data_IF_529385818414
#
_entry.id   IF_529385818414
#
_cell.length_a   1.000
_cell.length_b   1.000
_cell.length_c   1.000
_cell.angle_alpha   90.00
_cell.angle_beta   90.00
_cell.angle_gamma   90.00
#
_symmetry.space_group_name_H-M   'P 1'
#
loop_
_entity.id
_entity.type
_entity.pdbx_description
1 polymer ?
#
# COMPACT_ATOMS: atom_id res chain seq x y z
N UNK A 1 3.23 11.04 -8.42
CA UNK A 1 5.21 10.19 -8.61
C UNK A 1 5.58 11.02 -7.18
N UNK A 2 6.54 9.33 -6.60
CA UNK A 2 7.38 9.52 -5.87
C UNK A 2 8.19 10.33 -5.40
N UNK A 3 8.40 11.84 -5.40
CA UNK A 3 9.65 12.38 -5.61
C UNK A 3 11.33 11.34 -5.28
N UNK A 4 12.03 11.05 -6.26
CA UNK A 4 13.48 10.36 -6.25
C UNK A 4 13.52 10.34 -4.90
N UNK A 5 14.34 11.66 -4.40
CA UNK A 5 14.98 11.83 -2.75
C UNK A 5 14.50 10.84 -1.90
N UNK A 6 13.03 10.85 -1.80
CA UNK A 6 11.72 10.01 -0.88
C UNK A 6 11.69 8.97 -1.29
N UNK A 7 11.78 8.06 -2.62
CA UNK A 7 12.08 6.53 -3.08
C UNK A 7 13.48 6.49 -2.46
N UNK A 8 14.21 6.78 -2.74
CA UNK A 8 16.05 6.42 -2.33
C UNK A 8 15.80 6.27 -0.84
N UNK A 9 15.32 6.98 -0.35
CA UNK A 9 15.61 6.75 0.94
C UNK A 9 14.45 5.74 1.77
N UNK A 10 13.51 5.49 1.12
CA UNK A 10 12.68 4.24 1.59
C UNK A 10 13.51 2.87 1.13
N UNK A 11 14.27 2.81 0.17
CA UNK A 11 14.67 1.63 -0.59
C UNK A 11 16.14 1.54 0.42
N UNK A 12 16.73 2.49 0.93
CA UNK A 12 18.20 2.48 1.68
C UNK A 12 17.56 1.92 2.83
N UNK A 13 16.30 2.64 3.50
CA UNK A 13 15.86 2.07 4.90
C UNK A 13 15.50 0.41 4.66
N UNK A 14 14.62 -0.02 3.52
CA UNK A 14 14.10 -1.52 3.43
C UNK A 14 15.12 -2.19 3.33
N UNK A 15 16.15 -2.00 2.58
CA UNK A 15 17.73 -2.85 2.78
C UNK A 15 18.01 -3.12 4.04
N UNK A 16 18.68 -1.92 4.65
CA UNK A 16 19.41 -1.55 6.06
C UNK A 16 18.01 -2.40 7.06
N UNK A 17 16.78 -2.64 6.78
CA UNK A 17 16.43 -3.39 7.64
C UNK A 17 16.26 -4.80 7.19
N UNK A 18 16.11 -4.82 6.28
CA UNK A 18 16.44 -6.70 5.59
C UNK A 18 17.96 -7.26 6.39
N UNK A 19 18.46 -6.45 6.00
CA UNK A 19 20.23 -6.98 6.32
C UNK A 19 20.28 -6.84 8.06
N UNK A 20 19.65 -6.13 9.14
CA UNK A 20 19.88 -6.25 10.07
C UNK A 20 19.05 -7.41 10.52
N UNK A 21 17.82 -7.31 9.97
CA UNK A 21 16.67 -8.54 10.43
C UNK A 21 17.61 -10.01 10.13
N UNK A 22 18.34 -10.45 8.96
CA UNK A 22 19.03 -11.27 8.65
C UNK A 22 19.95 -11.87 9.62
N UNK A 23 20.55 -10.74 9.62
CA UNK A 23 22.13 -10.64 10.80
C UNK A 23 21.36 -11.19 11.79
N UNK A 24 20.50 -10.52 12.77
CA UNK A 24 19.94 -10.78 14.12
C UNK A 24 19.07 -12.33 14.32
N UNK A 25 18.56 -12.62 12.85
CA UNK A 25 18.34 -14.21 12.90
C UNK A 25 19.32 -15.09 12.76
N UNK A 26 20.27 -14.76 12.03
CA UNK A 26 21.40 -15.42 12.06
C UNK A 26 22.07 -15.79 13.16
N UNK A 27 22.29 -14.55 14.09
CA UNK A 27 23.25 -15.07 15.31
C UNK A 27 22.05 -15.86 16.51
N UNK A 28 21.02 -15.49 16.60
CA UNK A 28 19.72 -16.46 17.33
C UNK A 28 19.45 -17.64 16.54
N UNK A 29 20.35 -17.88 15.72
CA UNK A 29 19.96 -19.20 14.97
C UNK A 29 18.81 -19.61 14.21
N UNK A 30 18.32 -18.85 13.34
CA UNK A 30 17.12 -18.92 12.80
C UNK A 30 17.39 -18.68 12.00
N UNK A 31 16.75 -19.57 10.58
CA UNK A 31 16.83 -19.72 9.23
C UNK A 31 15.85 -18.65 8.87
N UNK A 32 16.80 -17.97 7.60
CA UNK A 32 16.00 -16.30 6.89
C UNK A 32 15.25 -17.78 6.04
N UNK A 33 14.46 -17.31 6.17
CA UNK A 33 13.18 -18.26 4.72
C UNK A 33 12.75 -17.32 3.42
N UNK A 34 12.67 -17.89 3.15
CA UNK A 34 11.82 -17.94 1.59
C UNK A 34 11.54 -16.33 1.20
N UNK A 35 10.42 -16.41 2.13
CA UNK A 35 9.77 -14.93 2.35
C UNK A 35 10.78 -13.50 2.77
N UNK A 36 12.01 -13.74 3.31
CA UNK A 36 13.21 -12.93 3.24
C UNK A 36 13.90 -12.83 2.44
N UNK A 37 14.22 -13.76 1.71
CA UNK A 37 15.06 -13.79 0.55
C UNK A 37 14.14 -13.04 -1.06
N UNK A 38 12.77 -13.35 -0.97
CA UNK A 38 11.87 -12.30 -1.77
C UNK A 38 11.91 -11.12 -1.66
N UNK A 39 11.57 -10.57 -0.54
CA UNK A 39 11.78 -9.29 -0.16
C UNK A 39 12.86 -8.34 -0.51
N UNK A 40 14.44 -9.25 0.10
CA UNK A 40 15.52 -8.59 -0.60
C UNK A 40 15.45 -8.55 -1.90
N UNK A 41 15.05 -9.65 -3.05
CA UNK A 41 14.92 -9.51 -4.68
C UNK A 41 14.24 -8.41 -5.22
N UNK A 42 13.61 -8.14 -4.15
CA UNK A 42 12.27 -7.35 -4.19
C UNK A 42 12.83 -5.93 -4.36
N UNK A 43 13.42 -6.24 -3.27
CA UNK A 43 13.99 -3.93 -2.96
C UNK A 43 15.41 -4.24 -3.83
N UNK A 44 15.92 -4.91 -4.26
CA UNK A 44 17.23 -4.59 -5.52
C UNK A 44 16.48 -4.37 -7.05
N UNK A 45 15.49 -4.85 -6.82
CA UNK A 45 14.83 -4.65 -8.38
C UNK A 45 13.85 -3.70 -7.98
N UNK A 46 13.43 -3.03 -6.88
CA UNK A 46 13.33 -1.32 -6.79
C UNK A 46 14.48 -0.18 -7.27
N UNK A 47 15.47 -0.45 -6.62
CA UNK A 47 16.47 -0.07 -6.25
C UNK A 47 17.08 0.36 -8.38
N UNK A 48 17.31 -1.02 -8.69
CA UNK A 48 17.79 -1.04 -10.12
C UNK A 48 16.85 0.43 -11.06
N UNK A 49 15.13 -0.34 -10.95
CA UNK A 49 14.51 0.64 -11.18
C UNK A 49 14.65 2.47 -11.13
N UNK A 50 15.30 2.56 -9.69
CA UNK A 50 15.00 3.86 -9.79
C UNK A 50 16.17 4.50 -10.62
N UNK A 51 17.42 3.74 -10.29
CA UNK A 51 18.74 3.81 -10.86
C UNK A 51 18.73 3.96 -12.18
N UNK A 52 18.00 3.61 -12.83
CA UNK A 52 17.66 3.33 -14.22
C UNK A 52 16.99 4.67 -14.78
N UNK A 53 16.73 5.31 -14.43
CA UNK A 53 15.70 6.60 -14.17
C UNK A 53 14.28 6.41 -14.24
N UNK A 54 13.51 5.11 -13.87
CA UNK A 54 12.15 4.71 -14.10
C UNK A 54 11.80 5.63 -12.63
N UNK A 55 10.26 6.16 -13.02
CA UNK A 55 9.20 6.93 -11.75
C UNK A 55 8.61 6.20 -11.20
N UNK A 56 8.40 6.21 -9.66
CA UNK A 56 8.14 5.27 -9.12
C UNK A 56 6.39 6.21 -8.24
N UNK A 57 5.40 5.24 -8.42
CA UNK A 57 3.75 5.82 -8.00
C UNK A 57 3.30 5.03 -6.97
N UNK A 58 3.14 5.56 -6.09
CA UNK A 58 2.07 5.40 -5.48
C UNK A 58 0.51 5.49 -5.37
N UNK A 59 -0.19 4.47 -5.56
CA UNK A 59 -1.49 4.55 -5.78
C UNK A 59 -2.50 4.93 -4.25
N UNK A 60 -3.69 5.49 -4.28
CA UNK A 60 -4.67 5.24 -3.46
C UNK A 60 -6.27 4.97 -4.15
N UNK A 61 -6.70 4.25 -3.99
CA UNK A 61 -7.99 3.67 -4.30
C UNK A 61 -9.89 4.02 -3.33
N UNK A 62 -10.30 5.29 -3.65
CA UNK A 62 -11.46 5.07 -3.22
C UNK A 62 -12.92 4.48 -4.03
N UNK A 63 -13.55 3.81 -2.91
CA UNK A 63 -15.03 3.33 -3.43
C UNK A 63 -15.83 3.96 -3.04
N UNK A 64 -16.84 4.56 -3.72
CA UNK A 64 -17.74 4.96 -3.41
C UNK A 64 -18.74 3.65 -3.55
N UNK A 65 -19.60 3.20 -2.70
CA UNK A 65 -21.09 2.65 -2.40
C UNK A 65 -22.26 3.27 -2.35
N UNK A 66 -23.10 3.10 -3.66
CA UNK A 66 -24.49 3.67 -3.46
C UNK A 66 -25.68 2.54 -3.24
N UNK A 67 -26.41 2.30 -2.65
CA UNK A 67 -27.04 1.90 -3.10
C UNK A 67 -28.94 2.42 -2.75
N UNK A 68 -29.93 1.74 -3.12
CA UNK A 68 -31.51 2.49 -3.00
C UNK A 68 -31.81 2.08 -1.33
N UNK A 69 -30.96 1.13 -0.78
CA UNK A 69 -31.50 0.92 0.75
C UNK A 69 -30.54 0.69 1.46
N UNK A 70 -30.30 0.85 3.09
CA UNK A 70 -29.39 0.29 4.00
C UNK A 70 -29.13 -1.20 3.87
N UNK A 71 -30.10 -1.94 3.82
CA UNK A 71 -29.84 -3.24 3.97
C UNK A 71 -28.92 -3.82 2.41
N UNK A 72 -29.18 -3.04 1.12
CA UNK A 72 -28.40 -3.24 -0.07
C UNK A 72 -27.31 -2.65 -0.09
N UNK A 73 -27.03 -1.31 0.55
CA UNK A 73 -25.96 -0.70 0.66
C UNK A 73 -24.90 -1.77 1.70
N UNK A 74 -25.27 -2.14 2.69
CA UNK A 74 -24.33 -3.28 3.49
C UNK A 74 -23.95 -4.61 2.82
N UNK A 75 -24.87 -4.98 1.82
CA UNK A 75 -24.46 -6.15 1.06
C UNK A 75 -23.73 -5.70 0.33
N UNK A 76 -23.69 -4.68 -0.31
CA UNK A 76 -22.90 -4.16 -1.57
C UNK A 76 -21.33 -4.30 -1.27
N UNK A 77 -21.51 -3.29 0.29
CA UNK A 77 -20.14 -3.29 0.85
C UNK A 77 -19.29 -4.60 1.39
N UNK A 78 -20.28 -5.33 1.42
CA UNK A 78 -19.43 -6.64 1.93
C UNK A 78 -19.01 -7.22 0.75
N UNK A 79 -19.79 -6.92 -0.18
CA UNK A 79 -19.30 -8.20 -1.58
C UNK A 79 -18.13 -7.28 -1.96
N UNK A 80 -17.76 -6.07 -1.92
CA UNK A 80 -16.59 -5.28 -2.42
C UNK A 80 -15.63 -5.64 -1.17
N UNK A 81 -15.57 -5.88 0.20
CA UNK A 81 -14.62 -6.19 1.20
C UNK A 81 -13.82 -7.95 0.84
N UNK A 82 -15.04 -8.87 0.73
CA UNK A 82 -14.57 -9.67 -0.10
C UNK A 82 -13.86 -10.15 -1.64
N UNK A 83 -14.20 -9.12 -3.09
CA UNK A 83 -13.22 -9.09 -3.68
C UNK A 83 -11.82 -8.45 -3.43
N UNK A 84 -11.85 -7.38 -2.55
CA UNK A 84 -10.64 -7.03 -2.27
C UNK A 84 -9.81 -8.22 -1.79
N UNK A 85 -10.28 -9.04 -0.79
CA UNK A 85 -9.84 -9.81 -0.04
C UNK A 85 -9.05 -11.08 -1.11
N UNK A 86 -10.03 -11.28 -2.41
CA UNK A 86 -9.14 -11.83 -3.48
C UNK A 86 -8.16 -11.72 -4.22
N UNK A 87 -8.54 -10.52 -4.30
CA UNK A 87 -7.08 -9.21 -5.09
C UNK A 87 -5.73 -9.40 -3.61
N UNK A 88 -5.79 -9.46 -2.54
CA UNK A 88 -5.02 -8.99 -1.93
C UNK A 88 -4.72 -7.85 -1.65
N UNK A 89 -5.86 -7.06 -1.73
CA UNK A 89 -6.05 -5.46 -1.15
C UNK A 89 -6.69 -5.83 -0.19
N UNK A 90 -6.40 -4.61 1.33
CA UNK A 90 -7.11 -4.45 1.93
C UNK A 90 -8.05 -3.18 1.88
N UNK A 91 -9.17 -3.23 2.49
CA UNK A 91 -10.02 -1.86 2.06
C UNK A 91 -10.46 -1.26 3.51
N UNK A 92 -10.73 -0.38 4.08
CA UNK A 92 -11.10 0.04 5.25
C UNK A 92 -12.67 1.03 5.13
N UNK A 93 -13.25 0.86 5.71
CA UNK A 93 -14.54 1.72 5.90
C UNK A 93 -14.23 3.65 6.41
N UNK A 94 -14.58 4.15 5.94
CA UNK A 94 -14.60 5.78 6.20
C UNK A 94 -15.31 6.15 7.11
N UNK A 95 -15.47 5.39 8.54
CA UNK A 95 -16.69 6.10 9.19
C UNK A 95 -16.38 7.37 9.90
N UNK A 96 -17.60 8.41 9.24
CA UNK A 96 -17.32 9.44 9.98
C UNK A 96 -16.66 10.55 9.13
N UNK A 97 -16.09 10.39 7.67
CA UNK A 97 -15.51 10.86 6.85
C UNK A 97 -16.47 10.45 5.40
N UNK A 98 -17.33 10.64 5.10
CA UNK A 98 -18.07 9.89 4.45
C UNK A 98 -18.03 11.21 3.32
N UNK A 99 -18.56 12.47 3.66
CA UNK A 99 -18.75 13.69 2.73
C UNK A 99 -17.37 13.94 2.64
N UNK A 100 -16.22 13.98 2.80
CA UNK A 100 -15.10 14.08 2.68
C UNK A 100 -14.42 13.19 1.75
N UNK A 101 -15.09 11.83 1.58
CA UNK A 101 -14.38 11.14 0.64
C UNK A 101 -15.38 10.66 -0.47
N UNK A 102 -16.55 11.60 -0.35
CA UNK A 102 -17.48 11.13 -1.58
C UNK A 102 -16.75 12.82 -2.14
N UNK A 103 -16.03 13.60 -1.71
CA UNK A 103 -15.46 14.47 -2.75
C UNK A 103 -14.65 14.10 -3.40
N UNK A 104 -13.54 12.92 -2.95
CA UNK A 104 -12.47 12.36 -3.79
C UNK A 104 -12.60 11.22 -4.90
N UNK A 105 -14.18 10.78 -5.17
CA UNK A 105 -14.54 10.01 -5.42
C UNK A 105 -14.97 10.53 -7.10
N UNK A 106 -15.06 11.75 -7.03
CA UNK A 106 -15.56 12.96 -8.28
C UNK A 106 -14.12 13.02 -9.45
N UNK A 107 -14.27 13.07 -10.40
CA UNK A 107 -13.60 13.68 -10.88
C UNK A 107 -12.86 14.89 -11.71
N UNK A 108 -13.00 15.01 -10.21
CA UNK A 108 -12.50 16.95 -9.55
C UNK A 108 -11.10 16.81 -9.32
N UNK A 109 -10.09 15.99 -9.06
CA UNK A 109 -8.58 16.57 -8.58
C UNK A 109 -8.20 16.36 -7.28
N UNK A 110 -9.71 16.04 -6.30
CA UNK A 110 -8.98 16.18 -5.09
C UNK A 110 -8.32 14.85 -4.84
N UNK A 111 -7.45 14.69 -4.31
CA UNK A 111 -7.32 13.68 -3.68
C UNK A 111 -7.00 13.73 -2.30
N UNK A 112 -6.89 11.89 -1.34
CA UNK A 112 -6.32 11.74 -0.29
C UNK A 112 -4.93 12.55 -0.01
N UNK A 113 -4.67 13.21 1.16
CA UNK A 113 -3.10 13.72 0.96
C UNK A 113 -2.12 13.06 1.81
N UNK A 114 -0.84 12.63 1.26
CA UNK A 114 -0.28 11.86 1.72
C UNK A 114 0.09 11.00 3.29
N UNK A 115 -0.46 12.25 4.03
CA UNK A 115 -0.20 12.46 5.56
C UNK A 115 -1.61 11.70 6.09
N UNK A 116 -2.81 11.89 5.43
CA UNK A 116 -4.27 11.35 5.78
C UNK A 116 -4.08 10.03 6.25
N UNK A 117 -3.40 8.85 6.51
CA UNK A 117 -3.18 7.66 6.43
C UNK A 117 -2.36 6.75 6.79
N UNK A 118 -1.59 7.54 8.03
CA UNK A 118 -0.91 7.07 9.30
C UNK A 118 -2.21 7.26 10.29
#
# INVERSE_FOLDING_TARGET
PVPPSRSQRQIDRDATRLVVDAEQRSRSGFRVGARHRRAESDVVARESEIVAGYAEFEYCGIIAVSAASADELERSCAEWEQMAAHAGLQIRRLNGQHDASFACTLPVGIGPAARSWE
#
